data_IF_168013554250
#
_entry.id   IF_168013554250
#
_cell.length_a   1.000
_cell.length_b   1.000
_cell.length_c   1.000
_cell.angle_alpha   90.00
_cell.angle_beta   90.00
_cell.angle_gamma   90.00
#
_symmetry.space_group_name_H-M   'P 1'
#
loop_
_entity.id
_entity.type
_entity.pdbx_description
1 polymer ?
#
# COMPACT_ATOMS: atom_id res chain seq x y z
N UNK A 1 19.39 -24.18 -2.83
CA UNK A 1 20.63 -25.14 -2.97
C UNK A 1 21.38 -26.52 -1.75
N UNK A 2 21.79 -25.33 -0.86
CA UNK A 2 22.51 -26.16 0.27
C UNK A 2 21.26 -26.30 1.42
N UNK A 3 20.67 -25.62 1.28
CA UNK A 3 19.02 -26.61 2.37
C UNK A 3 18.32 -27.35 2.11
N UNK A 4 18.39 -28.16 0.98
CA UNK A 4 17.95 -28.98 -0.17
C UNK A 4 18.66 -30.16 0.00
N UNK A 5 19.78 -29.69 -0.43
CA UNK A 5 20.95 -30.94 -0.13
C UNK A 5 21.62 -31.36 1.48
N UNK A 6 21.07 -30.31 2.40
CA UNK A 6 22.08 -30.82 3.62
C UNK A 6 20.41 -31.32 4.88
N UNK A 7 19.45 -30.43 3.95
CA UNK A 7 18.48 -30.92 5.27
C UNK A 7 17.14 -31.13 4.75
N UNK A 8 16.74 -31.93 3.25
CA UNK A 8 16.06 -31.54 2.32
C UNK A 8 14.33 -30.59 2.65
N UNK A 9 15.07 -29.67 3.21
CA UNK A 9 14.09 -28.57 2.94
C UNK A 9 14.07 -28.18 1.52
N UNK A 10 12.60 -28.14 1.27
CA UNK A 10 12.17 -28.68 -0.15
C UNK A 10 12.39 -26.58 -0.85
N UNK A 11 12.43 -26.26 -1.96
CA UNK A 11 12.65 -24.90 -2.30
C UNK A 11 11.23 -24.06 -1.87
N UNK A 12 10.35 -24.81 -1.87
CA UNK A 12 8.57 -24.12 -1.48
C UNK A 12 8.62 -24.28 -0.30
N UNK A 13 9.73 -24.09 0.45
CA UNK A 13 9.61 -24.38 2.20
C UNK A 13 9.13 -22.89 2.41
N UNK A 14 8.05 -22.27 3.65
CA UNK A 14 7.94 -20.96 3.51
C UNK A 14 7.35 -21.54 5.50
N UNK A 15 8.23 -20.98 6.05
CA UNK A 15 8.35 -21.23 7.64
C UNK A 15 6.71 -20.41 8.03
N UNK A 16 6.04 -21.50 8.63
CA UNK A 16 4.67 -21.03 9.05
C UNK A 16 4.53 -20.51 10.40
N UNK A 17 4.27 -19.56 10.78
CA UNK A 17 4.06 -18.86 12.21
C UNK A 17 2.67 -19.72 12.85
N UNK A 18 3.03 -20.02 14.08
CA UNK A 18 2.13 -20.67 14.82
C UNK A 18 0.37 -19.49 14.90
N UNK A 19 -0.24 -20.94 14.88
CA UNK A 19 -2.10 -20.20 14.64
C UNK A 19 -1.99 -19.18 16.49
N UNK A 20 -1.03 -19.59 17.35
CA UNK A 20 -1.58 -19.06 19.20
C UNK A 20 -0.17 -17.96 19.07
N UNK A 21 0.18 -17.40 17.50
CA UNK A 21 1.06 -16.17 17.61
C UNK A 21 -0.28 -14.99 17.95
N UNK A 22 0.55 -13.86 18.91
CA UNK A 22 -0.22 -12.69 18.85
C UNK A 22 -0.57 -11.88 17.60
N UNK A 23 -0.07 -12.40 16.79
CA UNK A 23 -0.72 -11.46 15.15
C UNK A 23 -1.76 -12.70 14.19
N UNK A 24 -1.94 -13.35 14.75
CA UNK A 24 -3.16 -14.52 13.64
C UNK A 24 -4.07 -13.54 13.90
N UNK A 25 -4.29 -13.68 12.96
CA UNK A 25 -5.85 -13.00 12.14
C UNK A 25 -6.86 -14.08 11.70
N UNK A 26 -6.58 -15.37 11.54
CA UNK A 26 -7.35 -16.23 10.82
C UNK A 26 -8.70 -16.59 11.34
N UNK A 27 -8.79 -16.24 12.53
CA UNK A 27 -10.22 -16.18 13.06
C UNK A 27 -10.60 -15.11 12.54
N UNK A 28 -10.97 -13.92 12.18
CA UNK A 28 -11.72 -13.01 11.57
C UNK A 28 -12.19 -13.85 10.13
N UNK A 29 -13.63 -13.89 10.28
CA UNK A 29 -14.28 -14.04 9.14
C UNK A 29 -13.80 -13.75 7.41
N UNK A 30 -13.85 -14.49 6.47
CA UNK A 30 -13.51 -13.81 5.14
C UNK A 30 -13.87 -12.53 4.95
N UNK A 31 -15.20 -12.03 4.77
CA UNK A 31 -16.01 -11.57 4.15
C UNK A 31 -15.82 -10.18 5.36
N UNK A 32 -15.50 -9.85 6.59
CA UNK A 32 -15.28 -9.32 7.54
C UNK A 32 -13.64 -8.31 7.14
N UNK A 33 -12.64 -9.68 6.01
CA UNK A 33 -11.39 -9.31 6.37
C UNK A 33 -11.13 -8.42 4.56
N UNK A 34 -12.25 -8.62 3.66
CA UNK A 34 -12.12 -8.29 2.33
C UNK A 34 -12.89 -6.60 2.77
N UNK A 35 -13.85 -6.57 3.37
CA UNK A 35 -15.22 -5.15 2.92
C UNK A 35 -15.53 -4.84 4.53
N UNK A 36 -14.64 -4.81 5.41
CA UNK A 36 -14.79 -3.81 6.70
C UNK A 36 -13.77 -2.89 6.27
N UNK A 37 -14.17 -1.74 6.07
CA UNK A 37 -14.00 -0.40 5.79
C UNK A 37 -14.96 0.69 7.13
N UNK A 38 -15.14 0.22 8.25
CA UNK A 38 -15.83 1.14 9.42
C UNK A 38 -14.96 1.82 9.84
N UNK A 39 -15.31 2.87 10.25
CA UNK A 39 -14.59 4.08 11.15
C UNK A 39 -13.18 4.13 11.84
N UNK A 40 -13.66 2.58 12.48
CA UNK A 40 -12.78 2.35 13.78
C UNK A 40 -11.26 2.02 12.58
N UNK A 41 -11.42 1.48 11.97
CA UNK A 41 -10.26 1.39 10.87
C UNK A 41 -9.64 2.56 10.99
N UNK A 42 -9.69 3.58 10.49
CA UNK A 42 -9.06 4.97 10.11
C UNK A 42 -9.33 5.82 11.20
N UNK A 43 -9.52 5.36 12.38
CA UNK A 43 -9.24 6.21 13.54
C UNK A 43 -7.86 6.32 14.37
N UNK A 44 -6.88 5.73 14.12
CA UNK A 44 -5.20 4.94 13.69
C UNK A 44 -4.89 4.62 12.45
N UNK A 45 -4.18 6.14 11.51
CA UNK A 45 -3.74 5.53 10.21
C UNK A 45 -2.39 4.97 10.85
N UNK A 46 -2.24 4.54 11.34
CA UNK A 46 -0.76 3.78 11.91
C UNK A 46 -1.15 1.90 11.61
N UNK A 47 -0.64 1.35 11.31
CA UNK A 47 -0.25 -0.61 11.34
C UNK A 47 -0.56 -0.57 12.90
N UNK A 48 -2.33 -1.77 12.91
CA UNK A 48 -2.34 -1.73 14.40
C UNK A 48 -2.04 -3.46 14.40
N UNK A 49 -1.45 -3.47 15.71
CA UNK A 49 -0.52 -4.29 16.21
C UNK A 49 -0.83 -5.20 17.66
N UNK A 50 -1.47 -5.72 18.07
CA UNK A 50 -1.86 -6.23 19.10
C UNK A 50 -0.46 -6.58 20.47
N UNK A 51 0.39 -6.58 19.54
CA UNK A 51 1.73 -7.03 19.84
C UNK A 51 2.81 -5.62 20.40
N UNK A 52 1.63 -4.52 19.94
CA UNK A 52 2.72 -3.67 20.39
C UNK A 52 2.17 -2.72 20.98
N UNK A 53 0.61 -3.15 21.50
CA UNK A 53 -0.48 -1.96 22.71
C UNK A 53 -1.39 -2.04 22.19
N UNK A 54 -1.57 -2.15 20.54
CA UNK A 54 -2.46 -1.38 20.10
C UNK A 54 -3.93 -1.95 20.29
N UNK A 55 -5.13 -1.08 19.64
CA UNK A 55 -6.31 -1.91 20.00
C UNK A 55 -6.93 -3.20 19.81
N UNK A 56 -6.21 -3.41 18.26
CA UNK A 56 -6.51 -4.30 17.84
C UNK A 56 -5.23 -5.27 16.76
N UNK A 57 -5.52 -6.17 15.83
CA UNK A 57 -4.93 -6.70 15.01
C UNK A 57 -5.12 -6.05 13.44
N UNK A 58 -4.63 -5.41 13.14
CA UNK A 58 -4.99 -4.78 11.19
C UNK A 58 -5.82 -6.27 10.90
N UNK A 59 -6.74 -6.75 10.14
CA UNK A 59 -7.14 -7.86 9.83
C UNK A 59 -7.67 -7.93 8.22
N UNK A 60 -7.40 -6.35 7.62
CA UNK A 60 -8.43 -6.21 6.22
C UNK A 60 -7.20 -5.88 5.10
N UNK A 61 -6.69 -6.81 4.49
CA UNK A 61 -5.40 -6.55 3.94
C UNK A 61 -5.15 -5.46 2.34
N UNK A 62 -6.16 -4.92 2.64
CA UNK A 62 -6.19 -3.35 1.30
C UNK A 62 -5.70 -2.47 2.52
N UNK A 63 -6.54 -2.39 3.38
CA UNK A 63 -6.35 -0.68 4.38
C UNK A 63 -5.04 -1.48 4.76
N UNK A 64 -4.41 -2.34 5.16
CA UNK A 64 -3.11 -3.00 5.75
C UNK A 64 -2.22 -2.40 4.87
N UNK A 65 -2.10 -2.71 3.60
CA UNK A 65 -1.14 -2.66 2.59
C UNK A 65 -1.83 -0.96 2.24
N UNK A 66 -2.17 -0.36 2.32
CA UNK A 66 -2.66 1.58 2.54
C UNK A 66 -1.52 1.88 4.14
N UNK A 67 -1.66 1.61 5.01
CA UNK A 67 -1.08 1.54 5.96
C UNK A 67 0.03 1.15 5.93
N UNK A 68 0.65 0.59 5.62
CA UNK A 68 2.18 0.26 5.82
C UNK A 68 2.62 0.26 4.25
N UNK A 69 1.97 0.88 3.22
CA UNK A 69 2.63 1.87 2.03
C UNK A 69 3.55 3.28 3.23
N UNK A 70 2.86 3.58 4.15
CA UNK A 70 3.26 4.49 4.29
C UNK A 70 4.39 4.75 6.17
N UNK A 71 3.39 4.05 6.90
CA UNK A 71 3.99 3.95 8.40
C UNK A 71 4.85 2.15 8.47
N UNK A 72 5.60 2.28 9.06
CA UNK A 72 6.16 1.02 9.56
C UNK A 72 5.77 0.65 10.82
N UNK A 73 5.49 -1.14 11.37
CA UNK A 73 5.17 -1.27 13.10
C UNK A 73 6.05 -0.20 13.43
N UNK A 74 7.47 0.38 13.68
CA UNK A 74 8.10 1.10 14.93
C UNK A 74 7.47 2.54 14.64
N UNK A 75 6.65 3.04 13.52
CA UNK A 75 6.54 4.41 13.36
C UNK A 75 5.13 4.46 13.75
N UNK A 76 4.62 4.58 14.95
CA UNK A 76 3.09 4.74 15.26
C UNK A 76 2.49 6.13 16.14
N UNK A 77 2.02 6.38 15.67
CA UNK A 77 0.78 7.72 16.39
C UNK A 77 1.26 7.35 17.83
N UNK A 78 0.85 6.05 18.63
CA UNK A 78 0.93 6.36 19.93
C UNK A 78 2.31 6.40 20.64
N UNK A 79 3.74 5.81 19.74
CA UNK A 79 4.80 6.23 20.08
C UNK A 79 5.12 7.54 20.10
N UNK A 80 4.75 8.03 19.22
CA UNK A 80 4.74 9.71 18.37
C UNK A 80 3.62 10.73 18.48
N UNK A 81 3.04 11.28 19.65
CA UNK A 81 1.69 11.73 19.34
C UNK A 81 1.75 12.99 18.29
N UNK A 82 2.87 13.45 18.77
CA UNK A 82 2.79 14.84 17.75
C UNK A 82 3.03 14.60 15.93
N UNK A 83 3.04 13.39 15.73
CA UNK A 83 2.75 12.57 14.38
C UNK A 83 1.58 12.75 13.40
N UNK A 84 1.06 12.86 14.80
CA UNK A 84 -0.95 12.31 14.26
C UNK A 84 -1.12 13.37 13.59
N UNK A 85 -1.17 14.80 13.15
CA UNK A 85 -2.17 15.27 11.86
C UNK A 85 -1.24 15.04 10.70
N UNK A 86 -0.18 15.21 10.94
CA UNK A 86 0.76 14.82 9.52
C UNK A 86 0.35 13.74 9.02
N UNK A 87 0.65 12.33 10.37
CA UNK A 87 0.30 11.31 9.73
C UNK A 87 -1.15 10.90 8.77
N UNK A 88 -2.11 11.56 9.31
CA UNK A 88 -3.53 11.67 8.87
C UNK A 88 -3.47 12.21 7.23
N UNK A 89 -2.93 13.21 7.51
CA UNK A 89 -2.61 14.19 5.69
C UNK A 89 -2.33 13.33 5.06
N UNK A 90 -0.38 12.57 5.20
CA UNK A 90 0.05 11.65 4.41
C UNK A 90 -0.42 9.92 4.17
N UNK A 91 -1.74 10.02 5.34
CA UNK A 91 -2.23 8.66 4.68
C UNK A 91 -3.34 8.68 3.59
N UNK A 92 -4.34 9.48 3.92
CA UNK A 92 -5.17 10.12 3.04
C UNK A 92 -4.45 10.41 1.92
N UNK A 93 -3.67 11.14 1.49
CA UNK A 93 -2.86 11.92 0.38
C UNK A 93 -2.12 10.33 -0.49
N UNK A 94 -2.08 9.56 0.42
CA UNK A 94 -1.50 8.00 -0.28
C UNK A 94 -2.46 7.38 -0.65
N UNK A 95 -3.68 7.04 -0.07
CA UNK A 95 -4.85 6.33 -0.53
C UNK A 95 -5.56 7.33 -1.56
N UNK A 96 -5.62 8.62 -1.76
CA UNK A 96 -5.98 9.60 -2.94
C UNK A 96 -5.10 8.99 -4.43
N UNK A 97 -3.60 9.11 -4.09
CA UNK A 97 -3.01 8.68 -4.98
C UNK A 97 -2.90 7.75 -5.55
N UNK A 98 -2.90 6.39 -4.77
CA UNK A 98 -3.82 4.83 -5.34
C UNK A 98 -4.68 5.16 -5.99
N UNK A 99 -5.78 5.82 -5.37
CA UNK A 99 -6.96 5.69 -6.16
C UNK A 99 -6.43 6.61 -7.74
N UNK A 100 -6.42 7.60 -7.58
CA UNK A 100 -5.45 7.81 -9.00
C UNK A 100 -4.92 7.16 -9.89
N UNK A 101 -3.70 6.51 -9.51
CA UNK A 101 -3.35 5.45 -10.05
C UNK A 101 -3.86 4.26 -10.73
N UNK A 102 -4.73 4.11 -9.90
CA UNK A 102 -5.53 2.91 -10.25
C UNK A 102 -6.96 3.48 -11.26
N UNK A 103 -7.25 4.63 -11.27
CA UNK A 103 -8.32 5.15 -12.23
C UNK A 103 -7.08 5.32 -13.43
N UNK A 104 -5.92 5.72 -13.20
CA UNK A 104 -5.36 6.01 -14.38
C UNK A 104 -4.61 4.83 -14.95
N UNK A 105 -4.88 3.49 -14.55
CA UNK A 105 -4.37 2.15 -14.92
C UNK A 105 -5.47 1.97 -16.31
N UNK A 106 -7.21 1.75 -15.53
CA UNK A 106 -8.15 1.67 -16.29
C UNK A 106 -8.40 2.89 -17.07
N UNK A 107 -8.48 4.09 -16.88
CA UNK A 107 -8.07 4.70 -18.47
C UNK A 107 -7.08 4.70 -19.61
N UNK A 108 -6.00 4.11 -18.82
CA UNK A 108 -5.08 3.66 -19.74
C UNK A 108 -5.18 2.71 -20.83
N UNK A 109 -6.38 1.23 -20.39
CA UNK A 109 -6.78 0.19 -20.97
C UNK A 109 -7.65 0.65 -21.72
N UNK A 110 -8.68 1.64 -21.14
CA UNK A 110 -9.59 2.15 -22.44
C UNK A 110 -9.36 2.97 -23.38
N UNK A 111 -8.23 3.85 -23.13
CA UNK A 111 -8.25 5.24 -24.05
C UNK A 111 -7.57 4.16 -25.81
N UNK A 112 -8.53 5.02 -26.75
CA UNK A 112 -7.20 4.53 -27.76
C UNK A 112 -6.13 5.28 -27.91
N UNK A 113 -4.96 5.00 -27.76
CA UNK A 113 -3.48 5.23 -28.07
C UNK A 113 -2.69 4.49 -29.26
N UNK A 114 -1.79 5.28 -29.99
CA UNK A 114 -0.86 4.52 -30.63
C UNK A 114 0.40 3.93 -29.55
N UNK A 115 0.23 4.37 -28.35
CA UNK A 115 1.32 4.04 -27.43
C UNK A 115 0.71 4.26 -26.23
N UNK A 116 0.45 3.28 -24.97
CA UNK A 116 1.14 1.87 -24.86
C UNK A 116 -0.08 0.97 -26.42
N UNK A 117 0.56 0.03 -26.78
CA UNK A 117 -0.37 -0.67 -27.61
C UNK A 117 -0.67 -1.82 -26.75
N UNK A 118 -2.27 -2.22 -27.39
CA UNK A 118 -3.01 -3.57 -26.99
C UNK A 118 -1.98 -4.33 -26.39
N UNK A 119 -1.02 -5.00 -26.77
CA UNK A 119 -0.05 -6.15 -26.25
C UNK A 119 0.84 -5.66 -25.02
N UNK A 120 1.20 -4.07 -24.93
CA UNK A 120 1.48 -3.52 -23.62
C UNK A 120 0.44 -3.21 -22.59
N UNK A 121 -0.43 -3.17 -23.10
CA UNK A 121 -1.65 -3.23 -22.08
C UNK A 121 -2.23 -4.17 -21.39
N UNK A 122 -2.37 -5.08 -22.07
CA UNK A 122 -2.79 -6.88 -21.52
C UNK A 122 -1.52 -6.90 -20.85
N UNK A 123 -0.50 -7.09 -20.92
CA UNK A 123 0.87 -6.99 -20.24
C UNK A 123 0.66 -6.57 -19.15
N UNK A 124 0.85 -5.01 -18.93
CA UNK A 124 0.46 -4.24 -17.21
C UNK A 124 -0.90 -4.85 -16.70
N UNK A 125 -1.92 -5.00 -17.08
CA UNK A 125 -2.95 -5.55 -16.82
C UNK A 125 -2.97 -6.83 -16.30
N UNK A 126 -2.36 -7.85 -17.37
CA UNK A 126 -2.13 -9.17 -16.22
C UNK A 126 -0.86 -9.04 -15.32
N UNK A 127 0.37 -8.19 -15.39
CA UNK A 127 0.82 -8.11 -13.91
C UNK A 127 0.02 -7.72 -13.08
N UNK A 128 -0.80 -6.64 -13.01
CA UNK A 128 -1.48 -6.25 -12.33
C UNK A 128 -2.70 -7.08 -11.67
N UNK A 129 -3.05 -8.11 -12.53
CA UNK A 129 -3.81 -8.93 -11.74
C UNK A 129 -3.18 -10.22 -10.99
N UNK A 130 -2.52 -10.27 -11.55
CA UNK A 130 -1.42 -11.39 -11.48
C UNK A 130 -0.40 -11.26 -9.97
N UNK A 131 -0.15 -10.03 -9.23
CA UNK A 131 0.60 -10.24 -8.02
C UNK A 131 -0.74 -9.38 -7.07
N UNK A 132 -1.75 -8.75 -7.70
CA UNK A 132 -2.70 -8.88 -6.80
C UNK A 132 -2.99 -9.78 -6.15
N UNK A 133 -3.40 -10.42 -7.46
CA UNK A 133 -3.78 -12.41 -6.89
C UNK A 133 -2.62 -13.01 -6.02
N UNK A 134 -1.59 -12.65 -6.29
CA UNK A 134 -0.72 -13.40 -5.37
C UNK A 134 -0.85 -12.82 -4.04
N UNK A 135 -0.84 -11.31 -3.91
CA UNK A 135 -0.76 -10.84 -2.47
C UNK A 135 -1.96 -11.23 -1.76
N UNK A 136 -3.53 -11.35 -1.55
CA UNK A 136 -4.39 -11.76 -1.79
C UNK A 136 -3.80 -13.14 -1.33
N UNK A 137 -3.83 -13.88 -2.22
CA UNK A 137 -3.50 -15.34 -1.99
C UNK A 137 -2.27 -15.38 -0.56
N UNK A 138 -1.34 -14.82 -0.39
CA UNK A 138 -0.57 -14.78 0.66
C UNK A 138 -0.99 -14.11 1.50
N UNK A 139 -1.64 -13.52 1.57
CA UNK A 139 -2.83 -13.09 2.99
C UNK A 139 -4.01 -13.77 3.56
N UNK A 140 -4.11 -14.44 2.73
CA UNK A 140 -5.21 -15.38 3.27
C UNK A 140 -4.38 -16.86 3.28
N UNK A 141 -3.62 -17.42 2.65
CA UNK A 141 -2.71 -18.85 3.04
C UNK A 141 -2.07 -18.69 4.56
N UNK A 142 -1.33 -17.44 4.40
CA UNK A 142 -0.61 -17.14 5.65
C UNK A 142 -1.30 -16.09 6.53
N UNK A 143 -2.56 -16.39 7.38
CA UNK A 143 -3.52 -15.02 8.08
C UNK A 143 -2.93 -14.29 8.74
N UNK A 144 -1.71 -13.86 9.10
CA UNK A 144 -0.85 -13.12 10.05
C UNK A 144 -1.03 -11.32 10.17
N UNK A 145 -1.33 -10.97 10.83
CA UNK A 145 -1.13 -9.23 10.50
C UNK A 145 -0.04 -8.61 9.85
N UNK A 146 1.92 -9.65 9.99
CA UNK A 146 2.71 -8.79 9.18
C UNK A 146 2.75 -9.72 7.56
N UNK A 147 1.98 -10.64 7.33
CA UNK A 147 2.26 -11.28 5.78
C UNK A 147 1.28 -9.50 5.09
N UNK A 148 0.42 -8.93 5.54
CA UNK A 148 -0.14 -7.91 4.52
C UNK A 148 0.63 -6.68 4.48
N UNK A 149 1.59 -6.59 4.76
CA UNK A 149 2.84 -5.64 4.38
C UNK A 149 2.90 -5.09 3.22
N UNK A 150 2.84 -4.02 2.55
CA UNK A 150 3.30 -3.42 1.53
C UNK A 150 4.29 -4.36 0.60
N UNK A 151 5.53 -4.52 1.23
CA UNK A 151 6.70 -5.02 1.04
C UNK A 151 6.48 -6.42 -0.17
N UNK A 152 4.95 -6.84 0.28
CA UNK A 152 4.80 -8.36 -0.51
C UNK A 152 4.25 -7.74 -1.79
N UNK A 153 3.80 -6.59 -1.71
CA UNK A 153 2.72 -6.07 -2.76
C UNK A 153 3.46 -4.69 -3.90
N UNK A 154 4.80 -4.76 -3.89
CA UNK A 154 5.73 -3.81 -4.39
C UNK A 154 5.94 -4.01 -5.78
N UNK A 155 5.23 -4.48 -6.30
CA UNK A 155 5.07 -4.62 -8.07
C UNK A 155 3.73 -3.70 -8.29
N UNK A 156 2.86 -3.36 -7.70
CA UNK A 156 1.87 -2.69 -7.84
C UNK A 156 2.28 -1.29 -7.40
N UNK A 157 2.88 -1.15 -6.81
CA UNK A 157 3.16 0.52 -6.95
C UNK A 157 4.06 0.78 -8.53
N UNK A 158 4.60 -0.07 -8.62
CA UNK A 158 5.46 0.13 -9.97
C UNK A 158 4.55 0.15 -10.62
N UNK A 159 3.47 -0.63 -10.94
CA UNK A 159 2.59 -0.47 -11.92
C UNK A 159 1.54 0.50 -11.72
N UNK A 160 1.35 0.81 -10.58
CA UNK A 160 0.64 2.17 -10.35
C UNK A 160 1.69 3.53 -10.83
N UNK A 161 2.71 3.52 -10.54
CA UNK A 161 3.59 4.91 -10.94
C UNK A 161 3.59 4.83 -12.97
N UNK A 162 4.06 3.72 -13.15
CA UNK A 162 3.61 3.82 -15.08
C UNK A 162 2.60 4.35 -15.32
N UNK A 163 1.31 3.91 -14.56
CA UNK A 163 -0.12 4.38 -15.04
C UNK A 163 -0.45 5.52 -15.10
N UNK A 164 -0.08 6.21 -13.77
CA UNK A 164 0.18 7.99 -13.90
C UNK A 164 0.81 8.56 -14.71
N UNK A 165 2.47 7.85 -14.80
CA UNK A 165 2.76 8.67 -15.60
C UNK A 165 2.52 8.83 -17.00
N UNK A 166 1.74 7.78 -17.41
CA UNK A 166 0.62 7.81 -18.37
C UNK A 166 -0.67 8.78 -18.80
N UNK A 167 -0.85 8.79 -17.75
CA UNK A 167 -2.03 9.80 -17.73
C UNK A 167 -1.49 11.63 -17.63
N UNK A 168 -0.39 11.51 -16.98
CA UNK A 168 0.28 12.78 -16.91
C UNK A 168 0.87 13.25 -18.61
N UNK A 169 1.47 12.32 -18.92
CA UNK A 169 1.51 12.36 -20.80
C UNK A 169 0.44 12.82 -21.40
N UNK A 170 -0.40 12.26 -21.50
CA UNK A 170 -1.87 12.62 -22.04
C UNK A 170 -1.85 13.56 -21.56
N UNK A 171 -2.48 14.55 -20.54
CA UNK A 171 -2.74 15.92 -20.07
C UNK A 171 -1.89 17.06 -20.59
N UNK A 172 -0.85 16.77 -20.72
CA UNK A 172 0.37 17.46 -21.26
C UNK A 172 0.26 17.63 -22.69
N UNK A 173 0.05 16.56 -23.16
CA UNK A 173 -0.14 16.48 -24.86
C UNK A 173 -1.64 17.26 -25.45
N UNK A 174 -2.52 17.33 -24.17
CA UNK A 174 -4.36 17.81 -24.30
C UNK A 174 -4.06 19.03 -24.19
N UNK A 175 -3.87 19.85 -24.94
CA UNK A 175 -4.27 21.37 -24.43
C UNK A 175 -5.85 21.81 -23.89
N UNK A 176 -6.45 20.66 -23.65
CA UNK A 176 -7.60 21.20 -22.90
C UNK A 176 -7.64 21.71 -21.49
N UNK A 177 -8.12 23.01 -20.80
CA UNK A 177 -8.36 23.67 -19.49
C UNK A 177 -8.37 22.63 -18.58
N UNK A 178 -9.09 21.37 -18.38
CA UNK A 178 -9.10 20.70 -17.68
C UNK A 178 -8.21 19.02 -17.54
N UNK A 179 -7.47 19.34 -18.29
CA UNK A 179 -6.16 18.66 -18.33
C UNK A 179 -5.51 19.14 -17.54
N UNK A 180 -5.04 20.80 -17.91
CA UNK A 180 -4.27 21.36 -16.99
C UNK A 180 -4.72 21.24 -15.56
N UNK A 181 -5.59 21.32 -14.79
CA UNK A 181 -6.43 21.30 -13.57
C UNK A 181 -6.10 19.92 -12.98
N UNK A 182 -6.28 18.78 -13.86
CA UNK A 182 -5.71 17.74 -13.52
C UNK A 182 -4.49 17.14 -12.49
N UNK A 183 -3.76 18.16 -14.08
CA UNK A 183 -1.76 18.33 -13.62
C UNK A 183 -1.82 18.73 -12.34
N UNK A 184 -2.22 19.83 -12.41
CA UNK A 184 -2.23 20.93 -11.01
C UNK A 184 -2.52 19.83 -9.73
N UNK A 185 -3.70 19.48 -9.66
CA UNK A 185 -4.35 18.78 -8.22
C UNK A 185 -3.52 17.96 -7.80
N UNK A 186 -3.10 16.78 -8.70
CA UNK A 186 -2.09 15.54 -8.97
C UNK A 186 -0.97 15.77 -8.03
N UNK A 187 -0.18 17.29 -8.85
CA UNK A 187 0.78 17.80 -8.38
C UNK A 187 1.12 18.00 -7.05
N UNK A 188 -0.29 18.77 -6.64
CA UNK A 188 -0.50 19.25 -5.31
C UNK A 188 -0.81 18.12 -4.32
N UNK A 189 -1.65 16.92 -4.48
CA UNK A 189 -1.04 15.75 -3.67
C UNK A 189 0.09 14.94 -3.90
N UNK A 190 0.86 15.31 -4.45
CA UNK A 190 2.72 14.72 -4.60
C UNK A 190 3.19 15.69 -3.31
N UNK A 191 3.12 16.64 -3.82
CA UNK A 191 3.21 18.33 -2.64
C UNK A 191 2.89 17.66 -1.47
N UNK A 192 1.85 17.79 -0.88
CA UNK A 192 1.05 17.13 0.12
C UNK A 192 1.66 16.24 0.75
N UNK A 193 1.41 15.02 0.03
CA UNK A 193 2.51 13.81 0.60
C UNK A 193 3.85 14.07 1.00
N UNK A 194 5.08 14.66 0.16
CA UNK A 194 6.15 14.56 0.11
C UNK A 194 6.48 15.59 1.53
N UNK A 195 5.56 16.73 1.56
CA UNK A 195 6.11 17.96 2.71
C UNK A 195 5.14 17.01 4.32
N UNK A 196 4.30 15.97 4.05
CA UNK A 196 3.99 15.41 5.13
C UNK A 196 4.64 14.42 5.61
N UNK A 197 5.33 13.77 4.67
CA UNK A 197 6.55 12.57 5.03
C UNK A 197 7.47 13.36 5.65
N UNK A 198 7.84 14.56 5.28
CA UNK A 198 9.13 15.11 5.77
C UNK A 198 8.76 15.62 6.80
N UNK A 199 7.78 15.72 7.32
CA UNK A 199 7.26 16.57 8.93
C UNK A 199 7.08 15.40 9.93
N UNK A 200 6.26 14.31 8.98
CA UNK A 200 6.67 12.85 10.29
C UNK A 200 7.91 12.32 10.46
N UNK A 201 9.34 11.99 9.59
CA UNK A 201 10.04 11.42 9.45
C UNK A 201 11.36 12.23 10.52
N UNK A 202 10.89 13.97 10.14
CA UNK A 202 11.67 14.66 10.94
C UNK A 202 11.11 14.46 12.51
N UNK A 203 10.05 14.39 12.71
CA UNK A 203 9.62 14.81 14.13
C UNK A 203 9.73 13.23 14.58
N UNK A 204 9.66 12.47 14.09
CA UNK A 204 9.87 10.78 14.87
C UNK A 204 11.86 11.15 15.10
N UNK A 205 12.64 11.42 14.08
CA UNK A 205 14.11 11.78 14.13
C UNK A 205 14.40 12.47 15.00
N UNK A 206 14.33 13.85 15.58
CA UNK A 206 14.28 14.59 16.57
C UNK A 206 13.72 13.78 17.85
N UNK A 207 12.58 13.39 18.28
CA UNK A 207 12.12 13.20 19.10
C UNK A 207 12.91 11.02 19.83
N UNK A 208 13.66 10.90 18.71
CA UNK A 208 14.64 9.81 19.25
C UNK A 208 16.09 9.89 19.55
N UNK A 209 16.99 11.40 19.21
CA UNK A 209 17.68 11.59 19.34
C UNK A 209 17.91 12.96 20.07
N UNK A 210 16.76 13.20 20.62
CA UNK A 210 16.68 14.21 21.99
C UNK A 210 17.90 15.50 21.85
N UNK A 211 17.32 16.40 20.74
CA UNK A 211 17.77 17.59 20.63
C UNK A 211 16.67 18.42 21.20
#
# INVERSE_FOLDING_TARGET
VRNFLRWQVPFTYVQRLSEKASQYIGDVPFWQRMFDLSPHQFADVSPQFTMYKNAYNEYNPLIAFFKTSVFDESIAVRRFPKIQGFSHVLFFAAVILGLIAFGAMIFMLIKKVKSPDVVQKAFVFLLFTVFLGMYYSFCFDFPHVCTMNVRYGVPLLVIGAFSYGFLLQHCCITAKRSAKIGVITLSSFIALYALSGFFVYNICAVSRFGF
#
